data_IF_366554101095
#
_entry.id   IF_366554101095
#
_cell.length_a   1.000
_cell.length_b   1.000
_cell.length_c   1.000
_cell.angle_alpha   90.00
_cell.angle_beta   90.00
_cell.angle_gamma   90.00
#
_symmetry.space_group_name_H-M   'P 1'
#
loop_
_entity.id
_entity.type
_entity.pdbx_description
1 polymer ?
#
# COMPACT_ATOMS: atom_id res chain seq x y z
N UNK A 1 -6.28 9.07 2.80
CA UNK A 1 -6.60 8.64 1.79
C UNK A 1 -4.73 7.82 1.56
N UNK A 2 -3.64 8.35 1.03
CA UNK A 2 -2.27 7.85 0.71
C UNK A 2 -2.47 6.62 1.99
N UNK A 3 -2.24 6.67 2.69
CA UNK A 3 -2.41 4.89 3.74
C UNK A 3 -3.08 4.09 3.36
N UNK A 4 -4.60 4.57 3.20
CA UNK A 4 -5.44 3.49 2.68
C UNK A 4 -4.87 2.89 0.98
N UNK A 5 -4.50 4.09 0.32
CA UNK A 5 -3.79 3.56 -0.75
C UNK A 5 -2.74 2.32 -0.56
N UNK A 6 -1.95 2.75 0.36
CA UNK A 6 -0.66 1.68 0.66
C UNK A 6 -0.94 0.62 1.29
N UNK A 7 -2.30 0.74 1.96
CA UNK A 7 -2.44 -0.84 2.65
C UNK A 7 -3.22 -1.77 1.11
N UNK A 8 -3.85 -1.02 0.63
CA UNK A 8 -4.51 -1.66 -0.90
C UNK A 8 -3.12 -2.75 -1.77
N UNK A 9 -1.62 -1.67 -1.34
CA UNK A 9 -0.59 -2.18 -1.94
C UNK A 9 -0.36 -4.08 -1.17
N UNK A 10 -0.50 -3.56 -0.03
CA UNK A 10 0.03 -4.63 0.67
C UNK A 10 -0.80 -5.97 0.75
N UNK A 11 -2.65 -5.53 0.83
CA UNK A 11 -3.81 -5.97 0.94
C UNK A 11 -3.75 -6.97 -0.48
N UNK A 12 -3.86 -5.68 -1.01
CA UNK A 12 -3.93 -5.97 -3.21
C UNK A 12 -3.11 -5.88 -3.93
N UNK A 13 -1.72 -5.53 -3.66
CA UNK A 13 -0.79 -5.19 -4.65
C UNK A 13 0.11 -5.57 -4.52
N UNK A 14 1.33 -5.07 -5.24
CA UNK A 14 2.70 -5.82 -5.64
C UNK A 14 3.37 -5.84 -4.40
N UNK A 15 2.99 -5.47 -3.05
CA UNK A 15 3.45 -5.93 -1.51
C UNK A 15 2.59 -7.35 -0.70
N UNK A 16 1.92 -7.70 -1.73
CA UNK A 16 1.09 -9.30 -0.64
C UNK A 16 1.52 -9.82 0.12
N UNK A 17 2.81 -10.41 0.17
CA UNK A 17 3.82 -10.92 0.68
C UNK A 17 4.55 -10.60 1.84
N UNK A 18 3.98 -9.19 2.28
CA UNK A 18 3.63 -8.42 3.98
C UNK A 18 2.98 -8.90 4.38
N UNK A 19 1.59 -9.67 3.97
CA UNK A 19 0.48 -10.20 4.58
C UNK A 19 0.71 -11.31 5.28
N UNK A 20 1.79 -11.96 5.37
CA UNK A 20 2.57 -13.00 5.83
C UNK A 20 2.85 -12.88 7.33
N UNK A 21 2.90 -11.76 7.87
CA UNK A 21 3.24 -10.99 9.23
C UNK A 21 2.01 -11.09 10.08
N UNK A 22 1.10 -10.95 9.42
CA UNK A 22 -0.73 -10.78 9.86
C UNK A 22 -1.37 -10.25 9.55
N UNK A 23 -2.37 -10.13 8.72
CA UNK A 23 -3.74 -9.75 7.71
C UNK A 23 -4.22 -9.04 9.14
N UNK A 24 -4.42 -9.36 10.36
CA UNK A 24 -4.60 -8.05 11.29
C UNK A 24 -4.16 -7.00 11.82
N UNK A 25 -2.35 -6.66 11.46
CA UNK A 25 -1.91 -5.99 11.02
C UNK A 25 -2.34 -4.79 10.35
N UNK A 26 -2.64 -4.66 9.18
CA UNK A 26 -3.61 -3.69 8.42
C UNK A 26 -2.27 -2.64 7.84
N UNK A 27 -0.92 -3.52 7.80
CA UNK A 27 0.85 -2.94 7.39
C UNK A 27 0.03 -2.13 6.07
N UNK A 28 1.22 -1.32 6.24
CA UNK A 28 1.12 -0.49 4.74
C UNK A 28 2.44 0.06 3.72
N UNK A 29 2.67 -0.41 2.76
CA UNK A 29 3.60 0.11 1.75
C UNK A 29 3.83 -0.02 0.86
N UNK A 30 4.83 0.55 0.15
CA UNK A 30 4.90 0.19 -1.28
C UNK A 30 6.30 -0.03 -1.69
N UNK A 31 6.59 -0.83 -2.65
CA UNK A 31 7.65 -1.63 -3.45
C UNK A 31 8.15 -0.49 -4.49
N UNK A 32 9.18 -0.58 -5.07
CA UNK A 32 9.89 0.52 -5.73
C UNK A 32 11.05 -0.29 -6.56
N UNK A 33 11.34 -0.36 -8.08
CA UNK A 33 12.38 -0.94 -8.96
C UNK A 33 12.49 0.57 -9.60
N UNK A 34 14.07 0.22 -9.41
CA UNK A 34 14.26 0.92 -10.05
C UNK A 34 14.69 0.60 -12.07
N UNK A 35 14.75 1.30 -12.96
CA UNK A 35 14.81 0.59 -14.22
C UNK A 35 16.40 -0.16 -14.83
N UNK A 36 16.19 -1.54 -15.12
CA UNK A 36 17.30 -2.15 -15.89
C UNK A 36 17.12 -3.16 -14.30
N UNK A 37 16.43 -2.98 -13.71
CA UNK A 37 16.57 -4.06 -12.17
C UNK A 37 18.02 -3.22 -11.27
N UNK A 38 18.60 -2.25 -11.77
CA UNK A 38 19.24 -1.96 -10.44
C UNK A 38 19.35 -2.06 -9.02
N UNK A 39 18.07 -1.16 -8.71
CA UNK A 39 17.74 -1.26 -7.20
C UNK A 39 16.36 -1.53 -7.10
N UNK A 40 16.28 -2.48 -6.03
CA UNK A 40 15.04 -2.72 -5.08
C UNK A 40 14.80 -2.19 -4.39
N UNK A 41 13.28 -1.70 -3.64
CA UNK A 41 13.16 -0.79 -2.63
C UNK A 41 11.79 -1.14 -1.67
N UNK A 42 12.47 -1.32 -0.63
CA UNK A 42 10.74 -1.34 -0.17
C UNK A 42 10.37 -0.40 0.80
N UNK A 43 9.44 0.61 1.29
CA UNK A 43 9.58 1.19 1.96
C UNK A 43 8.02 0.92 2.77
N UNK A 44 7.73 0.90 4.29
CA UNK A 44 6.67 0.46 5.14
C UNK A 44 6.67 0.45 6.16
N UNK A 45 5.45 0.16 6.78
CA UNK A 45 5.40 0.51 8.35
C UNK A 45 4.14 -0.56 9.21
N UNK A 46 4.46 -0.43 10.38
CA UNK A 46 3.06 -1.24 11.07
C UNK A 46 2.70 0.40 12.05
N UNK A 47 1.92 0.11 12.97
CA UNK A 47 1.58 1.06 13.88
C UNK A 47 2.34 1.82 15.18
N UNK A 48 3.61 0.88 14.85
CA UNK A 48 4.52 1.38 16.11
C UNK A 48 6.09 1.45 15.01
N UNK A 49 6.29 1.15 14.02
CA UNK A 49 7.62 1.06 13.51
C UNK A 49 7.22 1.62 12.02
N UNK A 50 8.25 2.48 11.55
CA UNK A 50 8.65 2.63 9.80
C UNK A 50 9.69 2.24 9.71
N UNK A 51 10.25 1.35 8.57
CA UNK A 51 11.43 0.90 8.11
C UNK A 51 11.69 0.87 6.73
N UNK A 52 12.39 1.28 6.04
CA UNK A 52 12.86 1.49 4.62
C UNK A 52 14.55 0.10 4.32
N UNK A 53 14.16 -0.84 3.28
CA UNK A 53 15.17 -1.27 2.91
C UNK A 53 15.63 -1.29 1.04
N UNK A 54 16.47 -1.03 1.18
CA UNK A 54 17.19 -0.75 -0.11
C UNK A 54 18.07 -2.47 -0.35
N UNK A 55 18.00 -2.62 -1.51
CA UNK A 55 19.06 -3.75 -1.85
C UNK A 55 19.76 -3.24 -3.21
N UNK A 56 20.75 -3.09 -3.10
CA UNK A 56 21.76 -3.13 -4.76
C UNK A 56 22.87 -3.44 -5.07
N UNK A 57 23.61 -3.10 -5.54
CA UNK A 57 25.16 -2.93 -5.40
C UNK A 57 25.66 -1.54 -5.77
N UNK A 58 26.93 -1.69 -5.01
CA UNK A 58 28.06 -0.50 -4.94
C UNK A 58 28.11 -0.36 -6.27
N UNK A 59 28.71 -1.17 -7.07
CA UNK A 59 28.94 -1.06 -8.57
C UNK A 59 27.95 -0.27 -9.64
N UNK A 60 26.20 0.13 -8.84
CA UNK A 60 25.17 0.16 -9.85
C UNK A 60 24.90 -0.76 -10.93
N UNK A 61 25.25 -2.01 -10.80
CA UNK A 61 25.50 -3.03 -11.99
C UNK A 61 24.07 -3.43 -11.68
N UNK A 62 22.74 -4.20 -12.87
CA UNK A 62 21.97 -4.48 -12.01
C UNK A 62 22.03 -5.48 -10.68
N UNK A 63 21.18 -5.91 -10.23
CA UNK A 63 20.60 -7.43 -9.32
C UNK A 63 19.52 -8.39 -9.94
N UNK A 64 18.67 -7.98 -10.95
CA UNK A 64 17.83 -9.03 -11.46
C UNK A 64 16.64 -8.86 -10.56
N UNK A 65 16.46 -7.85 -9.01
CA UNK A 65 14.91 -8.28 -8.46
C UNK A 65 14.22 -7.21 -8.45
N UNK A 66 13.62 -7.06 -8.00
CA UNK A 66 12.59 -6.08 -7.67
C UNK A 66 12.22 -5.64 -6.65
N UNK A 67 11.84 -4.13 -5.98
CA UNK A 67 11.56 -4.25 -4.52
C UNK A 67 10.47 -5.43 -4.36
N UNK A 68 9.62 -6.25 -5.22
CA UNK A 68 8.87 -6.90 -4.32
C UNK A 68 9.24 -8.11 -4.44
N UNK A 69 10.92 -8.69 -4.84
CA UNK A 69 11.55 -9.94 -4.31
C UNK A 69 13.17 -9.73 -4.02
N UNK A 70 13.46 -8.47 -4.23
CA UNK A 70 14.93 -8.12 -3.43
C UNK A 70 14.28 -7.58 -1.79
N UNK A 71 13.90 -6.50 -2.26
CA UNK A 71 13.74 -5.68 -0.58
C UNK A 71 12.82 -6.17 -0.11
N UNK A 72 11.68 -6.60 -0.21
CA UNK A 72 10.12 -6.61 0.19
C UNK A 72 10.76 -8.17 1.66
N UNK A 73 11.00 -9.35 1.10
CA UNK A 73 11.64 -10.08 1.67
C UNK A 73 12.69 -9.74 2.81
N UNK A 74 13.78 -8.70 2.64
CA UNK A 74 14.32 -8.64 3.88
C UNK A 74 13.28 -7.38 5.27
N UNK A 75 12.81 -6.68 4.48
CA UNK A 75 11.52 -5.85 5.29
C UNK A 75 11.36 -7.32 6.10
N UNK A 76 10.26 -8.18 5.15
CA UNK A 76 9.36 -9.01 6.34
C UNK A 76 9.99 -9.61 7.42
N UNK A 77 11.49 -10.07 7.34
CA UNK A 77 12.29 -10.65 8.02
C UNK A 77 12.56 -10.29 8.86
N UNK A 78 12.93 -8.83 9.10
CA UNK A 78 13.09 -7.99 9.72
C UNK A 78 12.31 -7.59 10.71
N UNK A 79 11.21 -6.93 9.70
CA UNK A 79 9.99 -6.96 10.64
C UNK A 79 9.32 -7.90 11.41
N UNK A 80 9.48 -9.49 11.47
CA UNK A 80 8.94 -10.30 12.16
C UNK A 80 9.63 -10.75 13.68
N UNK A 81 10.59 -9.97 13.53
CA UNK A 81 11.39 -9.94 14.49
C UNK A 81 11.22 -8.65 15.84
N UNK A 82 10.66 -8.11 15.53
CA UNK A 82 9.44 -7.13 16.47
C UNK A 82 8.49 -7.41 16.80
N UNK A 83 7.83 -6.79 17.71
CA UNK A 83 6.46 -6.70 18.66
C UNK A 83 5.62 -5.84 17.43
N UNK A 84 4.81 -5.91 16.62
CA UNK A 84 4.01 -5.21 16.00
C UNK A 84 2.75 -4.85 16.33
N UNK A 85 2.84 -3.43 16.45
CA UNK A 85 0.89 -2.87 16.45
C UNK A 85 0.76 -2.86 15.68
N UNK A 86 -0.73 -3.15 14.77
CA UNK A 86 -1.84 -2.98 14.16
C UNK A 86 -1.66 -1.39 13.27
N UNK A 87 -1.63 -1.27 12.43
CA UNK A 87 -1.88 0.28 11.77
C UNK A 87 -3.51 1.11 12.04
N UNK A 88 -3.73 1.93 12.75
CA UNK A 88 -4.90 2.12 13.19
C UNK A 88 -4.99 3.67 13.78
N UNK A 89 -5.02 4.41 11.93
CA UNK A 89 -4.78 5.69 11.87
C UNK A 89 -6.57 6.13 11.98
N UNK A 90 -6.88 7.55 12.76
CA UNK A 90 -8.17 8.45 12.67
C UNK A 90 -8.39 8.25 11.29
N UNK A 91 -9.72 8.51 10.97
CA UNK A 91 -10.53 8.92 9.82
C UNK A 91 -10.40 10.38 10.14
N UNK A 92 -9.72 10.96 9.17
CA UNK A 92 -9.39 12.49 9.51
C UNK A 92 -11.15 13.23 8.81
N UNK A 93 -11.19 14.34 9.10
CA UNK A 93 -12.58 15.23 8.89
C UNK A 93 -12.32 15.72 7.54
N UNK A 94 -13.42 15.49 6.46
CA UNK A 94 -14.01 16.06 5.53
C UNK A 94 -13.10 14.94 4.31
N UNK A 95 -13.37 13.19 4.75
CA UNK A 95 -13.42 11.88 4.00
C UNK A 95 -14.52 11.70 3.94
N UNK A 96 -15.44 11.28 2.88
CA UNK A 96 -16.69 10.01 2.55
C UNK A 96 -16.05 8.76 2.08
N UNK A 97 -17.11 7.92 2.02
CA UNK A 97 -16.82 7.20 1.71
C UNK A 97 -17.86 6.75 1.17
N UNK A 98 -17.72 7.10 -0.61
CA UNK A 98 -18.29 6.43 -1.95
C UNK A 98 -18.33 5.07 -2.71
N UNK A 99 -19.56 4.75 -2.62
CA UNK A 99 -19.45 3.24 -4.23
C UNK A 99 -19.12 4.17 -5.41
N UNK A 100 -17.77 3.94 -6.02
CA UNK A 100 -17.48 4.57 -7.37
C UNK A 100 -17.22 3.24 -8.18
N UNK A 101 -17.77 3.44 -9.58
CA UNK A 101 -17.48 2.58 -10.78
C UNK A 101 -15.81 2.48 -10.44
N UNK A 102 -15.13 1.39 -11.03
CA UNK A 102 -14.09 1.14 -11.28
C UNK A 102 -13.64 1.78 -12.55
N UNK A 103 -12.48 2.64 -12.27
CA UNK A 103 -11.51 3.05 -13.82
C UNK A 103 -12.52 4.44 -14.12
N UNK A 104 -13.87 4.21 -14.14
CA UNK A 104 -14.25 5.70 -14.59
C UNK A 104 -14.33 6.40 -13.64
N UNK A 105 -14.48 6.09 -11.79
CA UNK A 105 -14.50 6.99 -11.24
C UNK A 105 -15.78 8.13 -10.52
N UNK A 106 -16.68 7.44 -11.22
CA UNK A 106 -18.20 7.67 -11.45
C UNK A 106 -18.81 7.36 -9.79
N UNK A 107 -19.74 7.81 -9.17
CA UNK A 107 -20.59 7.58 -8.79
C UNK A 107 -21.71 6.06 -9.02
N UNK A 108 -21.48 4.86 -8.24
CA UNK A 108 -22.33 4.13 -7.96
C UNK A 108 -23.27 3.21 -7.29
N UNK A 109 -23.76 2.11 -7.13
CA UNK A 109 -24.01 1.74 -5.55
C UNK A 109 -23.66 0.43 -5.62
N UNK A 110 -23.98 0.07 -4.44
CA UNK A 110 -23.28 -1.30 -4.16
C UNK A 110 -23.95 -2.34 -4.58
N UNK A 111 -24.65 -2.55 -5.86
CA UNK A 111 -25.23 -3.47 -6.68
C UNK A 111 -24.65 -3.62 -7.69
N UNK A 112 -23.82 -2.49 -7.91
CA UNK A 112 -23.27 -3.04 -9.41
C UNK A 112 -21.91 -3.37 -9.64
N UNK A 113 -22.00 -4.25 -10.48
CA UNK A 113 -20.78 -5.35 -10.55
C UNK A 113 -19.35 -5.15 -10.39
N UNK A 114 -18.83 -3.49 -10.83
CA UNK A 114 -18.10 -2.98 -10.92
C UNK A 114 -17.71 -1.81 -9.69
N UNK A 115 -18.27 -2.25 -9.17
CA UNK A 115 -18.75 -0.66 -7.79
C UNK A 115 -17.39 -0.97 -6.68
N UNK A 116 -16.56 0.29 -6.31
CA UNK A 116 -15.86 -0.18 -5.35
C UNK A 116 -15.96 0.87 -3.97
N UNK A 117 -16.08 0.41 -3.00
CA UNK A 117 -15.89 1.44 -1.65
C UNK A 117 -14.79 2.14 -1.82
N UNK A 118 -14.35 3.79 -1.63
CA UNK A 118 -13.09 4.22 -1.84
C UNK A 118 -13.25 5.27 -0.75
N UNK A 119 -12.19 6.34 -0.09
CA UNK A 119 -12.36 6.94 0.79
C UNK A 119 -11.99 8.24 -0.18
N UNK A 120 -13.17 9.55 -0.70
CA UNK A 120 -12.93 10.52 -1.59
C UNK A 120 -12.64 11.91 -0.61
N UNK A 121 -11.74 12.62 -0.76
CA UNK A 121 -12.22 14.05 0.23
C UNK A 121 -13.23 15.14 -0.33
N UNK A 122 -14.05 15.28 0.94
CA UNK A 122 -15.87 15.81 0.69
C UNK A 122 -15.72 17.30 0.01
N UNK A 123 -14.08 17.93 -0.61
CA UNK A 123 -13.70 18.90 -1.06
C UNK A 123 -14.02 18.74 -2.64
N UNK A 124 -13.70 17.42 -3.25
CA UNK A 124 -13.94 16.84 -4.56
C UNK A 124 -14.78 15.33 -4.80
N UNK A 125 -15.68 15.94 -4.19
CA UNK A 125 -16.96 15.04 -4.68
C UNK A 125 -16.88 14.97 -6.00
N UNK A 126 -17.11 13.43 -6.72
CA UNK A 126 -18.07 13.64 -8.12
C UNK A 126 -19.08 14.44 -7.93
N UNK A 127 -19.32 14.42 -9.75
CA UNK A 127 -21.06 15.56 -9.79
C UNK A 127 -22.14 14.37 -9.57
N UNK A 128 -23.07 14.68 -8.95
CA UNK A 128 -24.13 14.14 -8.93
C UNK A 128 -24.12 13.91 -6.90
N UNK A 129 -22.94 13.59 -6.53
CA UNK A 129 -23.04 13.48 -4.87
C UNK A 129 -23.97 13.89 -3.81
N UNK A 130 -24.87 14.66 -4.44
CA UNK A 130 -25.95 15.15 -3.31
C UNK A 130 -27.09 14.50 -3.00
#
# INVERSE_FOLDING_TARGET
MTNYALQQVVSNGSARRAQSLGSNLNLAGKTGTTNDYRDAWFAGYSGNYVSVVWVGRDDNKPIGLSGGTGALPVWVDYMKRLKLTPVALPEPEGIEWLWLENNSGKLSNERCANARYLPVMSAHLPEGSQ
#
